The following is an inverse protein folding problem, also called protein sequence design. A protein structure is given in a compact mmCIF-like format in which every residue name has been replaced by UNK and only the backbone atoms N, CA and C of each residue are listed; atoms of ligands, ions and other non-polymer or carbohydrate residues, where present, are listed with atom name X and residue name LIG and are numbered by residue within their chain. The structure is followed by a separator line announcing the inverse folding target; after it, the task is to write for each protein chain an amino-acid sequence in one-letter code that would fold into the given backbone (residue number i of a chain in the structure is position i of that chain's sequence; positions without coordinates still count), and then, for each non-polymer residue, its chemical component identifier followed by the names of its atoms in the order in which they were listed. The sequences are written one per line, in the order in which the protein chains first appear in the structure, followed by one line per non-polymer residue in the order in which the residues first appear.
data_IF_412193630550
#
_entry.id   IF_412193630550
#
_cell.length_a   1.000
_cell.length_b   1.000
_cell.length_c   1.000
_cell.angle_alpha   90.00
_cell.angle_beta   90.00
_cell.angle_gamma   90.00
#
_symmetry.space_group_name_H-M   'P 1'
#
loop_
_entity.id
_entity.type
_entity.pdbx_description
1 polymer ?
#
# COMPACT_ATOMS: atom_id res chain seq x y z
N UNK A 1 11.73 -21.00 -37.20
CA UNK A 1 10.07 -21.23 -37.07
C UNK A 1 9.46 -20.02 -36.47
N UNK A 2 8.62 -19.79 -37.30
CA UNK A 2 7.55 -18.68 -36.67
C UNK A 2 6.63 -19.35 -36.02
N UNK A 3 6.70 -19.64 -34.05
CA UNK A 3 5.86 -20.29 -33.27
C UNK A 3 4.31 -20.40 -33.29
N UNK A 4 3.84 -19.40 -34.77
CA UNK A 4 2.53 -19.51 -34.80
C UNK A 4 2.06 -20.87 -35.05
N UNK A 5 3.11 -22.13 -35.55
CA UNK A 5 2.77 -23.42 -36.26
C UNK A 5 3.08 -24.45 -35.21
N UNK A 6 2.88 -24.80 -33.57
CA UNK A 6 3.84 -25.72 -32.98
C UNK A 6 2.27 -26.74 -33.26
N UNK A 7 2.64 -27.68 -33.70
CA UNK A 7 1.41 -28.72 -33.43
C UNK A 7 1.08 -29.28 -32.23
N UNK A 8 -0.45 -29.59 -31.59
CA UNK A 8 -1.13 -29.36 -30.69
C UNK A 8 -0.32 -31.01 -30.04
N UNK A 9 -0.07 -31.88 -31.02
CA UNK A 9 1.00 -33.02 -30.57
C UNK A 9 1.78 -32.97 -29.43
N UNK A 10 2.30 -31.28 -29.80
CA UNK A 10 3.77 -31.38 -28.26
C UNK A 10 3.38 -31.02 -26.70
N UNK A 11 1.79 -30.86 -26.92
CA UNK A 11 1.08 -30.19 -25.91
C UNK A 11 1.62 -29.43 -24.74
N UNK A 12 2.24 -27.79 -25.42
CA UNK A 12 2.37 -27.02 -24.73
C UNK A 12 0.92 -26.46 -23.88
N UNK A 13 1.41 -25.91 -22.62
CA UNK A 13 0.54 -25.70 -21.55
C UNK A 13 0.49 -24.32 -22.16
N UNK A 14 -0.81 -23.49 -22.01
CA UNK A 14 -0.67 -21.76 -22.13
C UNK A 14 0.03 -21.02 -22.13
N UNK A 15 1.05 -21.17 -20.87
CA UNK A 15 1.91 -20.39 -20.07
C UNK A 15 3.24 -20.79 -20.93
N UNK A 16 3.51 -21.95 -21.43
CA UNK A 16 4.73 -22.23 -21.98
C UNK A 16 4.99 -21.84 -23.71
N UNK A 17 3.71 -21.86 -23.77
CA UNK A 17 2.95 -20.91 -25.41
C UNK A 17 3.43 -19.96 -25.62
N UNK A 18 2.91 -18.98 -24.33
CA UNK A 18 2.87 -17.70 -24.19
C UNK A 18 4.47 -16.77 -23.43
N UNK A 19 5.18 -17.71 -23.18
CA UNK A 19 6.26 -17.79 -22.41
C UNK A 19 7.31 -17.90 -24.14
N UNK A 20 7.64 -19.16 -24.74
CA UNK A 20 8.35 -19.35 -25.81
C UNK A 20 7.62 -17.66 -26.63
N UNK A 21 6.71 -17.68 -27.14
CA UNK A 21 6.17 -16.73 -28.04
C UNK A 21 6.77 -15.43 -27.73
N UNK A 22 7.12 -14.66 -26.09
CA UNK A 22 7.27 -13.65 -25.58
C UNK A 22 9.00 -14.12 -25.93
N UNK A 23 9.88 -15.10 -25.81
CA UNK A 23 11.18 -14.76 -26.00
C UNK A 23 11.23 -14.68 -27.59
N UNK A 24 10.60 -15.30 -28.93
CA UNK A 24 10.67 -15.22 -30.21
C UNK A 24 9.91 -13.66 -30.39
N UNK A 25 9.46 -12.56 -29.84
CA UNK A 25 9.18 -11.63 -30.21
C UNK A 25 10.21 -10.55 -29.43
N UNK A 26 10.33 -10.91 -28.46
CA UNK A 26 12.00 -10.53 -28.08
C UNK A 26 13.08 -10.61 -28.05
N UNK A 27 13.55 -11.25 -29.24
CA UNK A 27 15.16 -11.88 -29.48
C UNK A 27 15.94 -10.40 -30.63
N UNK A 28 16.54 -10.12 -29.05
CA UNK A 28 17.30 -8.79 -29.73
C UNK A 28 16.85 -7.67 -28.67
N UNK A 29 16.01 -7.33 -28.02
CA UNK A 29 15.81 -6.42 -27.03
C UNK A 29 16.18 -6.99 -25.56
N UNK A 30 17.25 -6.52 -25.15
CA UNK A 30 17.63 -6.62 -24.01
C UNK A 30 17.17 -6.50 -22.35
N UNK A 31 16.26 -5.21 -22.83
CA UNK A 31 15.09 -4.42 -21.86
C UNK A 31 13.47 -5.71 -21.32
N UNK A 32 13.98 -6.15 -22.79
CA UNK A 32 12.46 -7.00 -22.85
C UNK A 32 12.31 -8.23 -22.42
N UNK A 33 14.15 -8.84 -22.37
CA UNK A 33 14.62 -10.13 -22.05
C UNK A 33 14.21 -10.20 -20.18
N UNK A 34 14.66 -8.64 -19.37
CA UNK A 34 14.46 -9.08 -18.13
C UNK A 34 12.53 -9.06 -17.74
N UNK A 35 12.13 -8.55 -18.46
CA UNK A 35 10.38 -8.94 -18.25
C UNK A 35 10.20 -10.41 -17.74
N UNK A 36 10.69 -11.22 -19.39
CA UNK A 36 10.47 -12.59 -19.30
C UNK A 36 11.09 -13.42 -17.97
N UNK A 37 12.36 -12.60 -18.00
CA UNK A 37 12.71 -12.98 -16.92
C UNK A 37 11.85 -13.14 -15.38
N UNK A 38 11.24 -11.68 -15.44
CA UNK A 38 10.14 -11.35 -14.34
C UNK A 38 9.14 -11.93 -14.20
N UNK A 39 8.45 -12.41 -15.57
CA UNK A 39 7.57 -13.21 -15.53
C UNK A 39 7.16 -14.97 -15.04
N UNK A 40 9.05 -15.20 -15.50
CA UNK A 40 9.07 -16.76 -15.32
C UNK A 40 8.62 -16.63 -13.48
N UNK A 41 9.52 -15.43 -12.49
CA UNK A 41 10.33 -15.62 -11.67
C UNK A 41 8.66 -15.70 -10.68
N UNK A 42 8.25 -14.36 -10.87
CA UNK A 42 6.88 -14.01 -10.18
C UNK A 42 5.92 -14.92 -10.19
N UNK A 43 5.95 -16.21 -11.30
CA UNK A 43 4.56 -17.05 -11.42
C UNK A 43 5.04 -18.08 -10.60
N UNK A 44 4.33 -19.32 -10.10
CA UNK A 44 4.98 -20.45 -9.76
C UNK A 44 4.67 -21.38 -10.66
N UNK A 45 3.60 -21.49 -11.65
CA UNK A 45 2.90 -22.38 -12.81
C UNK A 45 3.81 -22.17 -14.37
N UNK A 46 4.88 -20.91 -13.86
CA UNK A 46 5.73 -20.42 -15.67
C UNK A 46 6.61 -21.35 -15.17
N UNK A 47 7.32 -20.78 -13.21
CA UNK A 47 8.60 -22.07 -12.92
C UNK A 47 8.30 -23.58 -13.58
N UNK A 48 6.89 -23.75 -13.29
CA UNK A 48 6.94 -25.20 -13.44
C UNK A 48 6.74 -25.74 -14.81
N UNK A 49 6.47 -24.75 -16.14
CA UNK A 49 5.98 -25.43 -17.24
C UNK A 49 7.12 -25.28 -18.18
N UNK A 50 8.11 -24.33 -18.11
CA UNK A 50 9.67 -24.71 -19.03
C UNK A 50 10.20 -26.08 -18.63
N UNK A 51 10.84 -26.59 -17.28
CA UNK A 51 10.91 -27.79 -16.92
C UNK A 51 10.28 -29.11 -17.30
N UNK A 52 8.96 -28.73 -17.15
CA UNK A 52 7.91 -30.02 -17.39
C UNK A 52 8.23 -30.49 -19.30
N UNK A 53 8.55 -29.07 -19.84
CA UNK A 53 8.58 -29.39 -21.33
C UNK A 53 9.71 -29.96 -21.59
N UNK A 54 10.78 -29.86 -21.32
CA UNK A 54 11.96 -29.98 -21.74
C UNK A 54 11.68 -31.75 -21.11
N UNK A 55 11.36 -31.89 -19.93
CA UNK A 55 11.59 -33.49 -19.71
C UNK A 55 10.19 -34.06 -20.65
N UNK A 56 9.10 -33.22 -21.28
CA UNK A 56 8.20 -34.30 -21.98
C UNK A 56 8.92 -34.34 -23.46
N UNK A 57 9.64 -33.25 -23.92
CA UNK A 57 10.51 -33.41 -25.32
C UNK A 57 11.73 -34.46 -25.04
N UNK A 58 11.99 -34.44 -23.89
CA UNK A 58 13.21 -35.57 -23.60
C UNK A 58 12.56 -37.24 -23.83
N UNK A 59 11.44 -37.32 -23.25
CA UNK A 59 10.97 -38.43 -23.20
C UNK A 59 9.91 -38.79 -24.28
N UNK A 60 9.88 -37.75 -25.36
CA UNK A 60 9.35 -37.64 -27.05
C UNK A 60 10.55 -38.34 -27.69
N UNK A 61 11.82 -37.40 -27.92
CA UNK A 61 12.63 -38.06 -28.47
C UNK A 61 13.34 -39.54 -28.54
N UNK A 62 13.09 -40.62 -27.20
CA UNK A 62 13.17 -41.73 -26.94
C UNK A 62 12.41 -42.22 -27.60
N UNK A 63 11.07 -42.13 -27.84
CA UNK A 63 9.81 -42.89 -28.43
C UNK A 63 9.37 -42.99 -29.81
N UNK A 64 9.82 -41.68 -30.83
CA UNK A 64 10.00 -41.04 -32.28
C UNK A 64 11.09 -40.54 -31.92
N UNK A 65 11.83 -41.24 -33.30
CA UNK A 65 13.31 -40.57 -33.47
C UNK A 65 13.01 -39.36 -34.55
N UNK A 66 11.94 -39.79 -35.08
CA UNK A 66 11.53 -38.21 -36.34
C UNK A 66 11.60 -37.09 -36.07
N UNK A 67 10.88 -37.33 -34.68
CA UNK A 67 10.51 -35.79 -34.04
C UNK A 67 11.83 -35.02 -32.42
N UNK A 68 13.31 -35.66 -33.42
CA UNK A 68 14.23 -35.56 -32.71
C UNK A 68 14.77 -33.92 -32.50
N UNK A 69 14.97 -33.82 -34.16
CA UNK A 69 15.24 -32.26 -34.62
C UNK A 69 14.22 -31.12 -33.96
N UNK A 70 12.77 -31.35 -33.77
CA UNK A 70 11.97 -30.54 -33.49
C UNK A 70 12.11 -30.26 -31.87
N UNK A 71 11.73 -31.29 -31.01
CA UNK A 71 12.29 -31.65 -29.79
C UNK A 71 13.66 -30.94 -29.33
N UNK A 72 14.42 -30.79 -29.60
CA UNK A 72 15.80 -30.28 -29.50
C UNK A 72 15.46 -28.58 -29.78
N UNK A 73 15.02 -28.26 -30.59
CA UNK A 73 15.01 -27.34 -30.96
C UNK A 73 13.71 -26.29 -29.69
N UNK A 74 12.91 -26.97 -29.39
CA UNK A 74 12.06 -26.73 -27.55
C UNK A 74 12.60 -26.76 -27.04
N UNK A 75 14.32 -27.72 -26.46
CA UNK A 75 15.06 -27.38 -25.46
C UNK A 75 15.61 -26.54 -25.25
N UNK A 76 16.36 -25.88 -26.92
CA UNK A 76 17.18 -24.87 -27.29
C UNK A 76 16.21 -23.63 -26.69
N UNK A 77 14.91 -23.36 -27.25
CA UNK A 77 13.82 -22.23 -26.75
C UNK A 77 14.02 -22.44 -24.99
N UNK A 78 13.99 -23.11 -24.30
CA UNK A 78 13.65 -23.00 -22.89
C UNK A 78 14.52 -23.29 -22.53
N UNK A 79 15.98 -24.06 -22.73
CA UNK A 79 17.15 -23.71 -21.94
C UNK A 79 17.35 -21.98 -22.02
N UNK A 80 17.11 -21.30 -23.16
CA UNK A 80 17.12 -19.37 -23.64
C UNK A 80 16.99 -18.90 -22.56
N UNK A 81 15.25 -19.48 -22.25
CA UNK A 81 14.90 -18.79 -21.34
C UNK A 81 15.17 -18.81 -19.70
N UNK A 82 15.59 -19.98 -19.79
CA UNK A 82 16.29 -20.26 -18.26
C UNK A 82 17.65 -19.94 -18.31
N UNK A 83 18.31 -19.55 -18.78
CA UNK A 83 19.61 -18.65 -19.21
C UNK A 83 18.99 -16.90 -19.19
N UNK A 84 18.10 -16.27 -19.36
CA UNK A 84 17.92 -15.65 -19.38
C UNK A 84 17.38 -15.28 -17.79
N UNK A 85 16.45 -15.80 -17.04
CA UNK A 85 16.44 -16.13 -15.79
C UNK A 85 17.38 -15.95 -14.84
N UNK A 86 18.44 -17.05 -15.11
CA UNK A 86 19.54 -16.99 -14.34
C UNK A 86 20.64 -15.96 -14.68
N UNK A 87 20.48 -15.17 -15.44
CA UNK A 87 21.46 -14.14 -15.57
C UNK A 87 21.32 -12.86 -14.07
N UNK A 88 22.78 -12.53 -13.82
CA UNK A 88 22.80 -11.74 -12.62
C UNK A 88 22.07 -10.40 -12.93
N UNK A 89 20.50 -9.93 -12.21
CA UNK A 89 20.52 -9.01 -12.40
C UNK A 89 21.43 -7.93 -11.42
N UNK A 90 21.93 -7.19 -12.24
CA UNK A 90 22.36 -6.16 -11.45
C UNK A 90 21.39 -5.37 -11.35
N UNK A 91 20.70 -5.41 -9.69
CA UNK A 91 19.63 -4.98 -9.09
C UNK A 91 19.19 -3.43 -9.09
N UNK A 92 19.04 -2.74 -10.34
CA UNK A 92 18.37 -1.76 -10.14
C UNK A 92 17.26 -1.95 -9.64
N UNK A 93 16.63 -1.74 -8.46
CA UNK A 93 15.48 -1.45 -8.05
C UNK A 93 14.53 -1.19 -8.79
N UNK A 94 13.16 -1.38 -8.46
CA UNK A 94 12.19 -0.87 -8.89
C UNK A 94 12.70 0.61 -8.94
N UNK A 95 12.32 1.54 -10.02
CA UNK A 95 12.73 3.45 -9.83
C UNK A 95 11.66 3.93 -9.41
N UNK A 96 10.83 3.57 -8.25
CA UNK A 96 10.03 4.47 -7.63
C UNK A 96 10.25 6.15 -7.81
N UNK A 97 11.54 6.34 -7.25
CA UNK A 97 11.88 7.66 -7.19
C UNK A 97 11.59 8.67 -8.94
N UNK A 98 11.80 7.82 -9.67
CA UNK A 98 11.74 8.27 -10.92
C UNK A 98 10.09 8.32 -11.53
N UNK A 99 9.59 8.23 -10.74
CA UNK A 99 8.24 7.89 -11.33
C UNK A 99 7.36 9.32 -11.42
N UNK A 100 6.45 10.12 -11.84
CA UNK A 100 5.55 11.23 -11.24
C UNK A 100 5.00 11.27 -10.44
N UNK A 101 5.01 12.25 -9.58
CA UNK A 101 4.51 12.28 -7.65
C UNK A 101 2.94 11.97 -8.02
N UNK A 102 2.17 11.81 -8.77
CA UNK A 102 0.91 11.45 -8.47
C UNK A 102 1.25 9.87 -8.75
N UNK A 103 1.25 9.16 -9.69
CA UNK A 103 1.41 7.82 -9.72
C UNK A 103 2.26 7.12 -8.16
N UNK A 104 3.58 8.02 -7.55
CA UNK A 104 3.93 7.56 -6.68
C UNK A 104 2.94 7.99 -5.47
N UNK A 105 2.26 8.81 -5.12
CA UNK A 105 1.35 9.03 -4.46
C UNK A 105 0.03 7.90 -4.49
N UNK A 106 0.10 7.50 -5.41
CA UNK A 106 -1.50 6.05 -5.76
C UNK A 106 -0.77 5.38 -4.86
N UNK A 107 0.56 4.30 -5.65
CA UNK A 107 1.03 4.01 -5.00
C UNK A 107 1.39 3.75 -3.87
N UNK A 108 1.69 4.64 -2.64
CA UNK A 108 1.68 4.81 -1.60
C UNK A 108 0.22 4.61 -0.89
N UNK A 109 -0.54 5.30 -1.60
CA UNK A 109 -1.85 4.98 -0.52
C UNK A 109 -2.23 3.55 -0.58
N UNK A 110 -2.32 2.95 -1.51
CA UNK A 110 -2.34 1.53 -1.87
C UNK A 110 -1.35 0.40 -0.52
N UNK A 111 -0.37 1.03 -0.64
CA UNK A 111 1.15 0.21 0.34
C UNK A 111 0.20 0.44 1.84
N UNK A 112 -0.28 2.05 1.93
CA UNK A 112 -0.94 2.15 3.54
C UNK A 112 -1.84 1.36 3.50
N UNK A 113 -3.04 1.55 2.62
CA UNK A 113 -4.43 1.08 2.61
C UNK A 113 -4.40 -0.88 3.11
N UNK A 114 -3.52 -1.01 2.10
CA UNK A 114 -3.12 -3.06 2.26
C UNK A 114 -2.92 -3.30 3.32
N UNK A 115 -1.88 -2.08 4.72
CA UNK A 115 -1.67 -2.05 5.87
C UNK A 115 -2.52 -1.71 6.93
N UNK A 116 -3.25 -1.01 6.68
CA UNK A 116 -4.26 -0.27 7.32
C UNK A 116 -6.14 -0.52 7.52
N UNK A 117 -6.39 -1.36 6.44
CA UNK A 117 -7.47 -1.43 5.43
C UNK A 117 -8.27 0.02 4.90
N UNK A 118 -9.08 0.32 5.02
CA UNK A 118 -9.56 1.29 3.47
C UNK A 118 -9.39 2.76 4.54
N UNK A 119 -9.34 3.52 3.42
CA UNK A 119 -9.42 5.10 3.87
C UNK A 119 -10.44 5.25 4.95
N UNK A 120 -11.43 4.83 5.02
CA UNK A 120 -12.51 5.39 6.23
C UNK A 120 -11.92 4.80 7.57
N UNK A 121 -11.07 3.97 7.74
CA UNK A 121 -10.53 3.38 9.09
C UNK A 121 -9.79 4.79 9.70
N UNK A 122 -10.31 4.70 11.18
CA UNK A 122 -10.32 5.80 12.34
C UNK A 122 -8.41 5.15 12.42
N UNK A 123 -7.25 5.84 12.41
CA UNK A 123 -6.37 5.14 13.33
C UNK A 123 -5.80 5.53 14.33
N UNK A 124 -5.48 4.96 15.31
CA UNK A 124 -5.22 4.89 16.55
C UNK A 124 -4.09 5.37 16.60
N UNK A 125 -3.22 6.79 17.29
CA UNK A 125 -1.45 6.87 17.41
C UNK A 125 -1.38 5.73 18.40
N UNK A 126 -0.29 5.51 18.59
CA UNK A 126 0.11 5.22 20.06
C UNK A 126 0.86 6.40 20.76
N UNK A 127 0.31 5.89 22.06
CA UNK A 127 -0.13 7.30 23.18
C UNK A 127 1.52 7.00 24.02
N UNK A 128 2.43 7.59 24.40
CA UNK A 128 2.97 7.13 25.17
C UNK A 128 2.98 8.72 26.50
N UNK A 129 1.75 8.91 26.61
CA UNK A 129 1.32 9.93 27.05
C UNK A 129 -0.09 9.90 27.79
N UNK A 130 0.03 9.58 29.32
CA UNK A 130 -1.46 9.30 30.11
C UNK A 130 -1.74 10.58 30.71
N UNK A 131 -3.21 11.13 29.92
CA UNK A 131 -3.90 11.78 30.89
C UNK A 131 -4.76 10.77 31.95
N UNK A 132 -5.51 11.49 32.44
CA UNK A 132 -6.28 11.09 33.23
C UNK A 132 -8.02 11.18 33.18
N UNK A 133 -7.82 11.30 31.86
CA UNK A 133 -9.76 11.68 31.36
C UNK A 133 -9.98 10.44 31.19
N UNK A 134 -11.17 9.81 32.01
CA UNK A 134 -12.07 9.01 31.20
C UNK A 134 -12.52 9.04 29.74
N UNK A 135 -12.38 8.15 29.19
CA UNK A 135 -12.76 7.73 27.99
C UNK A 135 -13.14 5.74 27.51
N UNK A 136 -14.37 5.50 27.71
CA UNK A 136 -14.81 3.92 27.87
C UNK A 136 -13.99 3.76 26.36
N UNK A 137 -14.06 4.55 25.47
CA UNK A 137 -13.71 3.82 24.31
C UNK A 137 -12.32 3.04 24.20
N UNK A 138 -11.21 4.31 24.85
CA UNK A 138 -10.31 3.93 24.96
C UNK A 138 -9.34 2.52 24.50
N UNK A 139 -9.96 1.66 25.36
CA UNK A 139 -9.87 0.09 24.82
C UNK A 139 -10.47 -0.69 23.66
N UNK A 140 -11.76 0.33 23.01
CA UNK A 140 -12.18 0.06 22.05
C UNK A 140 -11.35 -0.27 20.43
N UNK A 141 -10.25 0.82 20.13
CA UNK A 141 -9.80 0.98 18.73
C UNK A 141 -8.25 0.03 19.03
N UNK A 142 -8.20 -0.50 17.95
CA UNK A 142 -6.90 -1.38 17.53
C UNK A 142 -5.98 -0.34 17.88
N UNK A 143 -4.55 -0.66 18.38
CA UNK A 143 -3.23 0.14 17.89
C UNK A 143 -2.78 0.17 17.08
N UNK A 144 -1.67 1.06 16.33
CA UNK A 144 -0.96 0.64 15.06
C UNK A 144 -0.16 -0.40 15.56
N UNK A 145 -0.53 -1.54 14.31
CA UNK A 145 0.76 -2.58 14.73
C UNK A 145 2.41 -2.36 14.16
N UNK A 146 3.09 -3.59 14.83
CA UNK A 146 4.22 -3.70 14.42
C UNK A 146 4.59 -3.22 13.13
N UNK A 147 4.35 -4.18 12.35
CA UNK A 147 4.48 -4.01 10.91
C UNK A 147 3.78 -2.41 10.55
N UNK A 148 2.82 -1.81 10.58
CA UNK A 148 2.52 -0.14 10.23
C UNK A 148 3.64 0.65 10.82
N UNK A 149 4.12 0.39 12.05
CA UNK A 149 5.26 1.11 12.44
C UNK A 149 6.51 0.77 11.94
N UNK A 150 6.89 -0.16 11.41
CA UNK A 150 8.10 -0.61 10.54
C UNK A 150 7.96 0.31 9.24
N UNK A 151 6.33 0.21 8.52
CA UNK A 151 6.37 0.87 7.55
C UNK A 151 6.43 2.69 7.40
N UNK A 152 6.03 2.94 8.88
CA UNK A 152 6.05 4.42 9.16
C UNK A 152 7.54 4.76 9.03
N UNK A 153 8.23 4.24 9.58
CA UNK A 153 9.64 4.11 10.19
C UNK A 153 10.72 4.08 8.62
N UNK A 154 10.01 3.43 7.53
CA UNK A 154 11.03 3.31 6.72
C UNK A 154 10.00 3.92 5.77
N UNK A 155 9.37 4.46 5.54
CA UNK A 155 8.60 5.20 4.45
C UNK A 155 9.19 6.42 4.84
N UNK A 156 8.76 6.91 6.08
CA UNK A 156 8.62 8.19 6.14
C UNK A 156 9.86 9.20 6.43
N UNK A 157 11.09 7.99 6.73
CA UNK A 157 12.18 8.59 6.67
C UNK A 157 12.75 8.33 5.12
N UNK A 158 12.62 7.60 4.18
CA UNK A 158 12.77 7.94 2.81
C UNK A 158 11.95 8.81 1.82
N UNK A 159 11.00 8.75 2.44
CA UNK A 159 10.03 10.00 1.50
C UNK A 159 9.51 11.42 2.03
N UNK A 160 10.26 11.22 3.46
CA UNK A 160 9.41 12.37 3.97
C UNK A 160 7.95 13.03 3.79
N UNK A 161 7.90 14.36 3.52
CA UNK A 161 6.60 14.73 3.28
C UNK A 161 6.06 13.78 2.25
N UNK A 162 6.43 13.43 0.80
CA UNK A 162 5.46 12.85 0.04
C UNK A 162 4.84 11.55 1.05
N UNK A 163 5.27 11.01 1.85
CA UNK A 163 4.44 10.00 2.65
C UNK A 163 3.78 10.29 3.36
N UNK A 164 4.06 11.18 4.37
CA UNK A 164 3.38 11.65 5.27
C UNK A 164 2.10 12.48 4.88
N UNK A 165 2.15 13.22 3.55
CA UNK A 165 0.80 13.79 2.91
C UNK A 165 0.24 12.84 2.50
N UNK A 166 0.43 11.47 1.77
CA UNK A 166 -0.73 10.78 1.71
C UNK A 166 -1.15 9.75 2.69
N UNK A 167 -0.16 9.30 4.19
CA UNK A 167 -1.09 8.76 5.02
C UNK A 167 -1.85 9.19 5.76
N UNK A 168 -1.93 11.08 5.83
CA UNK A 168 -2.87 11.63 6.24
C UNK A 168 -3.96 12.29 5.45
N UNK A 169 -3.90 12.35 4.32
CA UNK A 169 -4.45 13.06 3.44
C UNK A 169 -5.94 12.55 3.27
N UNK A 170 -6.31 11.18 3.50
CA UNK A 170 -7.45 10.01 3.41
C UNK A 170 -7.69 9.60 4.54
N UNK A 171 -7.07 9.86 5.71
CA UNK A 171 -7.50 8.96 6.54
C UNK A 171 -8.13 9.98 8.00
N UNK A 172 -9.30 9.42 8.78
CA UNK A 172 -8.83 10.03 10.46
C UNK A 172 -8.26 9.59 11.52
N UNK A 173 -7.60 10.50 12.07
CA UNK A 173 -6.93 10.30 13.04
C UNK A 173 -7.64 9.98 14.74
N UNK A 174 -7.63 9.06 15.16
CA UNK A 174 -8.16 9.09 16.70
C UNK A 174 -7.68 9.34 17.86
N UNK A 175 -8.24 10.39 18.53
CA UNK A 175 -7.47 10.81 19.64
C UNK A 175 -8.31 10.82 21.15
N UNK A 176 -7.99 10.13 22.32
CA UNK A 176 -8.83 9.31 23.00
C UNK A 176 -9.04 10.96 24.38
N UNK A 177 -8.37 11.77 24.45
CA UNK A 177 -9.18 12.71 24.98
C UNK A 177 -8.70 13.94 24.18
N UNK A 178 -8.78 15.50 24.53
CA UNK A 178 -8.03 15.97 24.06
C UNK A 178 -6.80 17.04 24.83
N UNK A 179 -6.64 16.29 25.79
CA UNK A 179 -5.13 16.27 26.86
C UNK A 179 -4.37 15.42 25.62
N UNK A 180 -4.39 14.32 24.96
CA UNK A 180 -3.67 13.37 24.30
C UNK A 180 -3.00 14.23 22.94
N UNK A 181 -4.36 14.68 21.80
CA UNK A 181 -3.97 15.16 20.55
C UNK A 181 -3.13 16.72 21.21
N UNK A 182 -3.66 17.65 22.26
CA UNK A 182 -2.44 18.85 22.51
C UNK A 182 -1.23 18.22 22.58
N UNK A 183 -1.14 17.51 23.25
CA UNK A 183 0.46 17.03 23.98
C UNK A 183 1.00 16.35 21.92
N UNK A 184 0.65 16.19 21.60
CA UNK A 184 0.67 15.53 20.23
C UNK A 184 1.08 16.26 19.06
N UNK A 185 0.17 17.24 19.27
CA UNK A 185 0.34 18.41 18.61
C UNK A 185 1.57 19.51 18.72
N UNK A 186 1.57 19.62 19.88
CA UNK A 186 3.29 19.91 20.59
C UNK A 186 4.27 19.49 20.60
N UNK A 187 4.13 17.71 20.26
CA UNK A 187 5.39 16.70 20.26
C UNK A 187 5.77 16.59 18.97
N UNK A 188 4.94 16.23 17.85
CA UNK A 188 5.45 16.46 16.72
C UNK A 188 4.68 16.82 15.65
N UNK A 189 5.84 18.03 15.14
CA UNK A 189 5.76 18.51 13.73
C UNK A 189 5.39 17.91 12.53
N UNK A 190 5.27 16.42 12.48
CA UNK A 190 5.06 15.84 11.41
C UNK A 190 3.48 15.80 11.70
N UNK A 191 2.94 15.59 12.35
CA UNK A 191 1.42 15.23 12.72
C UNK A 191 0.53 16.88 12.41
N UNK A 192 0.96 17.96 13.25
CA UNK A 192 0.87 19.32 12.81
C UNK A 192 1.00 19.63 11.59
N UNK A 193 1.99 19.65 10.62
CA UNK A 193 1.84 19.66 9.44
C UNK A 193 0.81 18.76 8.05
N UNK A 194 0.55 17.63 8.59
CA UNK A 194 0.03 16.76 7.82
C UNK A 194 -1.51 16.55 8.28
N UNK A 195 -1.48 16.23 9.22
CA UNK A 195 -3.26 16.22 10.04
C UNK A 195 -3.83 16.90 9.20
N UNK A 196 -5.51 16.36 8.69
CA UNK A 196 -6.62 17.08 7.80
C UNK A 196 -7.27 16.53 8.79
N UNK A 197 -7.88 15.26 8.83
CA UNK A 197 -9.08 14.43 9.58
C UNK A 197 -8.87 14.22 10.96
N UNK A 198 -9.50 14.38 12.10
CA UNK A 198 -9.29 13.84 13.39
C UNK A 198 -10.67 13.99 13.94
N UNK A 199 -10.74 12.38 14.68
CA UNK A 199 -11.55 12.24 15.86
C UNK A 199 -11.31 12.41 17.18
N UNK A 200 -11.84 13.59 17.67
CA UNK A 200 -11.41 13.63 19.20
C UNK A 200 -12.58 13.02 20.12
N UNK A 201 -12.52 12.62 21.16
CA UNK A 201 -13.49 12.56 22.49
C UNK A 201 -12.74 13.84 23.16
N UNK A 202 -14.01 14.63 22.91
CA UNK A 202 -14.50 15.87 23.88
C UNK A 202 -13.77 15.64 25.36
N UNK A 203 -13.06 15.72 26.19
CA UNK A 203 -12.91 15.40 27.30
C UNK A 203 -11.42 16.06 28.08
N UNK A 204 -11.21 16.22 29.03
CA UNK A 204 -10.06 17.09 29.32
C UNK A 204 -9.94 18.43 29.65
N UNK A 205 -8.50 18.49 30.95
CA UNK A 205 -8.66 19.94 30.73
C UNK A 205 -8.13 20.67 30.31
N UNK A 206 -7.77 20.05 28.86
CA UNK A 206 -6.87 20.80 27.44
C UNK A 206 -7.38 20.98 26.52
N UNK A 207 -8.97 21.22 26.51
CA UNK A 207 -9.68 21.18 25.91
C UNK A 207 -9.61 22.68 24.53
N UNK A 208 -9.86 23.67 25.49
CA UNK A 208 -9.28 24.83 24.95
C UNK A 208 -8.61 25.22 24.29
N UNK A 209 -7.51 24.27 24.69
CA UNK A 209 -5.67 24.53 24.11
C UNK A 209 -6.01 23.32 23.03
N UNK A 210 -6.16 22.55 22.98
CA UNK A 210 -6.55 21.55 21.79
C UNK A 210 -7.03 22.16 20.88
N UNK A 211 -8.10 22.57 20.84
CA UNK A 211 -8.68 23.38 19.93
C UNK A 211 -8.12 24.37 19.51
N UNK A 212 -7.59 25.80 19.93
CA UNK A 212 -6.90 26.81 19.47
C UNK A 212 -5.63 26.35 18.84
N UNK A 213 -4.80 25.04 19.16
CA UNK A 213 -4.03 24.45 17.69
C UNK A 213 -4.62 23.85 16.74
N UNK A 214 -5.58 22.75 16.70
CA UNK A 214 -6.42 22.78 15.60
C UNK A 214 -6.97 23.81 14.68
N UNK A 215 -7.79 25.26 15.50
CA UNK A 215 -7.94 26.07 14.89
C UNK A 215 -6.39 26.66 14.25
N UNK A 216 -5.64 26.65 14.22
CA UNK A 216 -4.34 27.24 14.37
C UNK A 216 -3.75 26.44 12.90
N UNK A 217 -4.32 25.39 12.65
CA UNK A 217 -4.23 24.40 11.52
C UNK A 217 -5.11 24.53 10.60
N UNK A 218 -5.66 25.20 10.57
CA UNK A 218 -7.18 25.14 9.60
C UNK A 218 -8.23 24.02 9.44
N UNK A 219 -7.87 23.22 11.39
CA UNK A 219 -8.54 22.39 10.90
C UNK A 219 -10.08 22.36 11.97
N UNK A 220 -9.98 23.51 12.36
CA UNK A 220 -11.16 24.02 13.28
C UNK A 220 -12.18 24.99 12.17
N UNK A 221 -13.14 23.87 11.91
CA UNK A 221 -14.75 24.21 11.98
C UNK A 221 -15.48 23.47 12.24
N UNK A 222 -16.61 23.68 13.30
CA UNK A 222 -16.92 22.61 14.08
C UNK A 222 -17.67 22.03 13.48
N UNK A 223 -17.90 20.67 12.61
CA UNK A 223 -18.96 20.40 12.40
C UNK A 223 -19.71 19.66 13.27
N UNK A 224 -21.31 19.38 12.38
CA UNK A 224 -22.70 19.01 13.43
C UNK A 224 -22.42 17.62 13.73
N UNK A 225 -22.60 17.63 15.09
CA UNK A 225 -23.32 16.51 15.49
C UNK A 225 -24.38 16.52 16.05
N UNK A 226 -25.54 15.86 16.11
CA UNK A 226 -26.98 15.86 15.82
C UNK A 226 -27.09 15.15 17.91
N UNK A 227 -27.16 15.61 18.37
CA UNK A 227 -27.24 15.98 20.02
C UNK A 227 -26.62 16.46 20.70
N UNK A 228 -26.16 17.58 20.59
CA UNK A 228 -26.09 19.01 21.59
C UNK A 228 -27.59 18.72 22.63
N UNK A 229 -27.18 18.51 24.05
CA UNK A 229 -28.13 19.19 24.99
C UNK A 229 -27.46 19.67 26.16
N UNK A 230 -27.39 20.54 26.84
CA UNK A 230 -27.16 21.60 27.42
C UNK A 230 -25.28 21.55 28.01
N UNK A 231 -24.80 22.64 27.88
CA UNK A 231 -24.50 23.59 28.36
C UNK A 231 -23.92 25.02 27.80
N UNK A 232 -24.46 25.98 28.16
CA UNK A 232 -24.19 27.76 28.15
C UNK A 232 -23.57 27.49 26.49
N UNK A 233 -24.36 28.88 25.74
CA UNK A 233 -23.03 29.71 24.68
C UNK A 233 -23.29 29.39 23.41
N UNK A 234 -24.66 28.14 23.06
CA UNK A 234 -24.71 27.92 21.50
C UNK A 234 -25.45 29.15 20.59
N UNK A 235 -25.51 29.95 20.70
CA UNK A 235 -25.88 31.20 20.14
C UNK A 235 -24.99 32.14 19.16
N UNK A 236 -24.07 31.96 19.93
CA UNK A 236 -22.65 32.32 18.99
C UNK A 236 -21.75 31.82 18.19
N UNK A 237 -21.80 30.66 18.44
CA UNK A 237 -21.55 29.23 17.47
C UNK A 237 -21.99 28.90 16.24
N UNK A 238 -22.85 29.05 16.08
CA UNK A 238 -24.23 28.66 15.14
C UNK A 238 -23.45 29.87 13.90
N UNK A 239 -22.88 30.36 13.86
CA UNK A 239 -22.58 31.55 12.67
C UNK A 239 -21.63 31.33 11.66
N UNK A 240 -20.71 30.26 11.33
CA UNK A 240 -19.98 30.07 10.83
C UNK A 240 -20.28 28.48 10.24
N UNK A 241 -20.19 28.50 8.75
CA UNK A 241 -20.77 27.19 7.89
C UNK A 241 -19.63 26.61 7.20
N UNK A 242 -20.04 25.41 7.11
CA UNK A 242 -19.42 24.26 6.03
C UNK A 242 -18.05 23.95 5.98
N UNK A 243 -17.44 22.83 7.17
CA UNK A 243 -16.13 21.86 6.68
C UNK A 243 -16.40 20.49 7.67
N UNK A 244 -16.57 19.47 6.94
CA UNK A 244 -16.76 17.99 7.76
C UNK A 244 -15.32 17.14 8.10
N UNK A 245 -14.30 18.20 8.51
CA UNK A 245 -12.93 17.42 8.86
C UNK A 245 -12.35 16.95 10.27
N UNK A 246 -13.53 17.50 11.02
CA UNK A 246 -13.17 17.05 12.43
C UNK A 246 -14.75 16.98 13.01
N UNK A 247 -15.33 15.15 13.26
CA UNK A 247 -15.64 14.63 14.25
C UNK A 247 -15.88 14.49 15.36
N UNK A 248 -16.59 15.39 16.67
CA UNK A 248 -16.27 15.25 18.21
C UNK A 248 -17.47 14.81 18.59
N UNK A 249 -17.50 13.75 19.78
CA UNK A 249 -18.37 12.82 20.08
C UNK A 249 -18.08 13.10 21.64
N UNK A 250 -19.47 13.56 22.33
CA UNK A 250 -19.63 13.88 23.18
C UNK A 250 -20.30 12.48 24.10
N UNK A 251 -19.92 12.01 25.09
CA UNK A 251 -20.55 11.28 26.17
C UNK A 251 -20.48 11.76 27.65
N UNK A 252 -22.26 11.25 27.70
CA UNK A 252 -22.56 11.39 29.40
C UNK A 252 -22.08 10.83 30.14
N UNK A 253 -21.00 11.44 31.05
CA UNK A 253 -20.95 10.45 32.57
C UNK A 253 -21.83 10.14 33.03
N UNK A 254 -22.72 9.28 33.15
CA UNK A 254 -23.71 8.57 34.04
C UNK A 254 -23.14 8.34 35.39
#
# INVERSE_FOLDING_TARGET
MRLYYVPTRYGLTKNARRLLQFLDDVKGRPADQAELGRQMRLSHENRKAIPEKIRKCASMMVKNPDETKTCLQFIDMCTQILDIVNRDQNRQGFPFLTLPRDIRARILDMIVDGTHGGTEQFIRVHWDYRCGCVNPERQAFETISDKQLAMFNTLGKAMEDEFWTVLFRNRAWYFPCCCCIYHNLMGDGTLCRHLRNVHIHWCGPKADKAFEQLTGLGLSQAPKSHEMTDCVGIEELLRVRENENVVVEHVRSA
#
